data_IF_107019851105
#
_entry.id   IF_107019851105
#
_cell.length_a   1.000
_cell.length_b   1.000
_cell.length_c   1.000
_cell.angle_alpha   90.00
_cell.angle_beta   90.00
_cell.angle_gamma   90.00
#
_symmetry.space_group_name_H-M   'P 1'
#
loop_
_entity.id
_entity.type
_entity.pdbx_description
1 polymer ?
#
# COMPACT_ATOMS: atom_id res chain seq x y z
N UNK A 1 -5.69 45.86 -61.03
CA UNK A 1 -4.46 46.68 -59.88
C UNK A 1 -5.77 47.67 -59.48
N UNK A 2 -6.73 47.29 -57.98
CA UNK A 2 -5.56 47.11 -56.64
C UNK A 2 -6.31 46.56 -56.18
N UNK A 3 -5.64 45.40 -55.32
CA UNK A 3 -6.13 44.34 -54.28
C UNK A 3 -5.93 45.23 -53.41
N UNK A 4 -7.05 45.56 -52.06
CA UNK A 4 -7.21 45.35 -51.24
C UNK A 4 -7.00 44.64 -50.34
N UNK A 5 -6.12 44.19 -49.57
CA UNK A 5 -5.39 43.62 -48.60
C UNK A 5 -5.96 44.30 -47.37
N UNK A 6 -6.65 43.56 -46.54
CA UNK A 6 -7.44 43.43 -45.39
C UNK A 6 -6.25 42.89 -44.65
N UNK A 7 -5.76 43.45 -43.51
CA UNK A 7 -4.37 43.12 -42.83
C UNK A 7 -5.12 41.98 -41.75
N UNK A 8 -4.43 40.29 -41.95
CA UNK A 8 -5.04 39.23 -41.23
C UNK A 8 -4.26 39.60 -39.75
N UNK A 9 -3.74 40.23 -39.25
CA UNK A 9 -2.97 40.75 -37.89
C UNK A 9 -3.38 40.60 -36.73
N UNK A 10 -4.93 41.17 -36.70
CA UNK A 10 -5.76 41.67 -35.63
C UNK A 10 -5.95 40.64 -35.11
N UNK A 11 -6.57 39.19 -36.11
CA UNK A 11 -7.15 38.08 -35.36
C UNK A 11 -5.91 37.09 -35.13
N UNK A 12 -4.63 37.09 -35.02
CA UNK A 12 -2.97 36.43 -34.47
C UNK A 12 -2.81 37.02 -33.32
N UNK A 13 -3.50 38.17 -32.74
CA UNK A 13 -3.35 38.70 -31.97
C UNK A 13 -4.18 38.03 -30.42
N UNK A 14 -5.23 38.11 -30.83
CA UNK A 14 -6.12 37.81 -29.92
C UNK A 14 -6.01 35.30 -29.79
N UNK A 15 -5.57 35.15 -30.82
CA UNK A 15 -4.83 33.76 -30.32
C UNK A 15 -3.72 33.79 -29.39
N UNK A 16 -2.67 34.46 -29.76
CA UNK A 16 -1.90 34.46 -28.81
C UNK A 16 -2.27 34.56 -27.20
N UNK A 17 -3.38 35.59 -27.15
CA UNK A 17 -3.85 35.61 -25.32
C UNK A 17 -4.53 34.21 -25.13
N UNK A 18 -4.88 33.17 -26.03
CA UNK A 18 -5.41 32.06 -25.65
C UNK A 18 -4.47 30.86 -25.50
N UNK A 19 -3.41 31.00 -25.79
CA UNK A 19 -2.43 30.13 -25.48
C UNK A 19 -1.14 31.17 -24.11
N UNK A 20 -1.32 31.58 -23.49
CA UNK A 20 -0.90 31.59 -22.22
C UNK A 20 -1.82 31.11 -21.55
N UNK A 21 -1.68 29.35 -21.78
CA UNK A 21 -1.68 28.40 -20.93
C UNK A 21 -0.86 28.94 -19.90
N UNK A 22 -1.07 29.69 -18.78
CA UNK A 22 -0.61 29.37 -17.54
C UNK A 22 -0.08 27.99 -17.07
N UNK A 23 1.12 27.43 -17.08
CA UNK A 23 1.60 26.51 -16.79
C UNK A 23 1.77 27.44 -15.15
N UNK A 24 0.79 27.30 -14.52
CA UNK A 24 0.66 27.24 -13.24
C UNK A 24 0.49 26.21 -12.88
N UNK A 25 1.74 25.34 -12.95
CA UNK A 25 1.99 24.10 -11.68
C UNK A 25 1.54 24.77 -10.42
N UNK A 26 0.48 24.29 -10.31
CA UNK A 26 -0.35 24.92 -8.96
C UNK A 26 0.31 23.67 -7.71
N UNK A 27 0.40 24.17 -6.32
CA UNK A 27 0.91 23.17 -5.86
C UNK A 27 -0.27 21.90 -5.93
N UNK A 28 0.65 20.39 -6.34
CA UNK A 28 -0.24 19.77 -6.16
C UNK A 28 -0.80 19.09 -5.19
N UNK A 29 -2.03 19.46 -4.49
CA UNK A 29 -2.67 19.22 -3.09
C UNK A 29 -2.24 18.23 -2.17
N UNK A 30 -0.80 18.10 -1.81
CA UNK A 30 -0.58 16.78 -1.17
C UNK A 30 -1.75 16.08 -0.69
N UNK A 31 -2.28 15.10 -1.47
CA UNK A 31 -3.38 14.58 -0.60
C UNK A 31 -2.79 13.65 0.76
N UNK A 32 -3.16 14.38 2.13
CA UNK A 32 -2.76 14.26 2.99
C UNK A 32 -3.16 12.63 3.26
N UNK A 33 -2.04 11.32 3.16
CA UNK A 33 -2.26 10.06 3.24
C UNK A 33 -2.76 9.56 4.36
N UNK A 34 -3.92 9.52 5.48
CA UNK A 34 -4.62 9.38 6.49
C UNK A 34 -3.76 7.71 6.54
N UNK A 35 -2.69 8.16 7.60
CA UNK A 35 -2.35 6.84 8.19
C UNK A 35 -2.97 6.32 9.69
N UNK A 36 -3.56 5.04 9.73
CA UNK A 36 -4.30 4.44 10.63
C UNK A 36 -3.53 3.35 11.26
N UNK A 37 -3.83 3.06 12.48
CA UNK A 37 -3.14 1.96 13.39
C UNK A 37 -4.39 1.21 13.81
N UNK A 38 -3.62 -0.23 13.58
CA UNK A 38 -4.65 -1.28 13.60
C UNK A 38 -3.49 -2.09 14.30
N UNK A 39 -4.24 -3.27 15.09
CA UNK A 39 -3.92 -4.87 15.44
C UNK A 39 -4.16 -5.68 14.88
N UNK A 40 -3.21 -6.33 14.66
CA UNK A 40 -3.40 -7.92 13.73
C UNK A 40 -3.11 -8.93 14.24
N UNK A 41 -4.06 -10.34 14.47
CA UNK A 41 -3.36 -11.31 14.70
C UNK A 41 -4.06 -12.62 13.77
N UNK A 42 -3.74 -13.84 13.66
CA UNK A 42 -4.41 -14.52 12.55
C UNK A 42 -5.29 -15.30 13.79
N UNK A 43 -6.23 -16.36 13.28
CA UNK A 43 -6.85 -16.96 13.66
C UNK A 43 -6.82 -18.26 14.84
N UNK A 44 -5.46 -18.33 14.65
CA UNK A 44 -4.66 -19.49 15.90
C UNK A 44 -4.13 -18.69 16.66
N UNK A 45 -4.06 -17.20 17.03
CA UNK A 45 -3.75 -16.40 18.17
C UNK A 45 -2.21 -15.78 17.89
N UNK A 46 -1.83 -16.06 17.01
CA UNK A 46 -0.48 -15.79 16.88
C UNK A 46 -0.59 -14.21 16.09
N UNK A 47 0.17 -13.67 16.49
CA UNK A 47 0.39 -11.81 16.75
C UNK A 47 1.67 -11.93 15.87
N UNK A 48 1.62 -10.74 15.25
CA UNK A 48 3.22 -9.89 14.46
C UNK A 48 4.07 -9.45 15.45
N UNK A 49 5.36 -9.62 15.16
CA UNK A 49 6.29 -9.23 15.87
C UNK A 49 7.98 -9.25 14.86
N UNK A 50 8.56 -8.29 15.10
CA UNK A 50 9.72 -7.99 14.48
C UNK A 50 11.22 -9.40 14.95
N UNK A 51 11.53 -10.20 14.09
CA UNK A 51 12.46 -10.91 14.57
C UNK A 51 13.84 -11.05 13.26
N UNK A 52 15.36 -10.31 13.51
CA UNK A 52 16.33 -10.14 12.86
C UNK A 52 15.39 -9.50 11.51
N UNK A 53 15.12 -8.76 11.47
CA UNK A 53 14.63 -7.95 10.42
C UNK A 53 13.63 -8.38 9.54
N UNK A 54 12.94 -9.17 9.88
CA UNK A 54 11.78 -10.02 9.48
C UNK A 54 10.53 -9.87 9.97
N UNK A 55 9.40 -9.82 10.06
CA UNK A 55 7.85 -9.85 9.94
C UNK A 55 8.05 -11.80 10.70
N UNK A 56 7.93 -11.74 11.77
CA UNK A 56 7.45 -12.73 12.43
C UNK A 56 6.05 -13.08 12.89
N UNK A 57 5.06 -13.85 12.39
CA UNK A 57 3.76 -14.43 13.12
C UNK A 57 4.08 -15.66 14.26
N UNK A 58 3.65 -15.05 15.87
CA UNK A 58 3.96 -16.44 17.07
C UNK A 58 3.19 -15.82 18.04
N UNK A 59 3.58 -16.53 19.22
CA UNK A 59 2.78 -16.75 20.15
C UNK A 59 3.76 -15.94 21.07
N UNK A 60 3.39 -14.60 21.95
CA UNK A 60 4.23 -13.53 22.80
C UNK A 60 4.12 -14.09 24.06
N UNK A 61 4.42 -14.04 24.86
CA UNK A 61 4.40 -14.28 26.64
C UNK A 61 4.29 -12.58 27.03
N UNK A 62 3.66 -13.12 27.86
CA UNK A 62 3.26 -11.71 28.61
C UNK A 62 4.65 -11.02 29.26
N UNK A 63 5.72 -11.00 29.23
CA UNK A 63 6.96 -10.94 29.20
C UNK A 63 7.08 -9.84 28.05
N UNK A 64 7.08 -10.60 26.84
CA UNK A 64 7.43 -9.98 25.95
C UNK A 64 6.17 -9.40 24.98
N UNK A 65 5.05 -8.97 25.20
CA UNK A 65 4.24 -8.39 24.77
C UNK A 65 4.48 -6.52 24.25
N UNK A 66 5.08 -6.07 24.85
CA UNK A 66 5.45 -4.73 23.86
C UNK A 66 5.99 -5.14 22.97
N UNK A 67 6.56 -6.13 22.36
CA UNK A 67 7.49 -6.70 20.85
C UNK A 67 6.31 -6.45 19.85
N UNK A 68 5.10 -7.06 20.52
CA UNK A 68 3.56 -6.84 19.71
C UNK A 68 3.98 -5.88 18.34
N UNK A 69 4.03 -5.69 17.29
CA UNK A 69 3.80 -5.12 16.03
C UNK A 69 2.18 -4.41 16.03
N UNK A 70 2.20 -3.25 15.93
CA UNK A 70 1.21 -2.59 14.90
C UNK A 70 1.47 -2.55 13.80
N UNK A 71 -0.18 -2.67 12.86
CA UNK A 71 -0.24 -2.60 11.48
C UNK A 71 -0.58 -0.94 11.79
N UNK A 72 0.40 -0.56 10.61
CA UNK A 72 0.25 0.80 10.29
C UNK A 72 -0.25 0.82 8.68
N UNK A 73 -1.84 1.57 8.74
CA UNK A 73 -2.39 1.52 7.17
C UNK A 73 -2.54 2.79 6.41
N UNK A 74 -1.89 3.07 5.27
CA UNK A 74 -2.58 3.57 4.56
C UNK A 74 -3.71 3.54 3.46
N UNK A 75 -4.27 4.44 3.22
CA UNK A 75 -5.85 3.37 2.22
C UNK A 75 -5.01 4.09 0.77
N UNK A 76 -5.35 3.02 -0.36
CA UNK A 76 -4.64 3.66 -1.62
C UNK A 76 -6.02 4.24 -2.66
N UNK A 77 -6.18 4.61 -3.88
CA UNK A 77 -6.98 5.05 -4.65
C UNK A 77 -7.69 4.04 -4.99
N UNK A 78 -7.61 2.76 -5.20
CA UNK A 78 -8.55 1.71 -5.13
C UNK A 78 -9.29 1.37 -3.95
N UNK A 79 -10.29 0.87 -4.71
CA UNK A 79 -11.75 0.65 -3.25
C UNK A 79 -11.19 -0.97 -2.76
N UNK A 80 -11.08 -0.35 -1.37
CA UNK A 80 -10.77 -2.12 -0.55
C UNK A 80 -8.82 -2.02 -0.94
N UNK A 81 -7.81 -1.01 -1.30
CA UNK A 81 -6.76 -1.50 -1.14
C UNK A 81 -5.80 -0.25 -0.51
N UNK A 82 -4.92 -1.04 0.14
CA UNK A 82 -4.14 -0.70 1.05
C UNK A 82 -2.63 -0.99 1.29
N UNK A 83 -1.77 -0.30 1.55
CA UNK A 83 -0.35 0.00 2.26
C UNK A 83 -0.73 -0.80 3.49
N UNK A 84 0.29 -1.71 3.78
CA UNK A 84 0.55 -2.04 5.15
C UNK A 84 1.80 -1.87 5.57
N UNK A 85 2.37 -1.24 7.04
CA UNK A 85 3.32 -1.26 7.38
C UNK A 85 3.78 -1.47 9.01
N UNK A 86 4.81 -0.96 9.33
CA UNK A 86 4.82 -1.53 10.30
C UNK A 86 6.22 -0.41 11.45
N UNK A 87 6.37 -0.49 12.45
CA UNK A 87 7.97 0.35 12.93
C UNK A 87 7.59 2.01 12.57
N UNK A 88 6.20 2.67 13.01
CA UNK A 88 5.03 3.62 12.85
C UNK A 88 5.42 4.22 11.09
N UNK A 89 4.85 2.92 10.49
CA UNK A 89 5.08 3.11 8.92
C UNK A 89 6.48 3.82 8.32
N UNK A 90 7.67 3.52 8.76
CA UNK A 90 8.72 3.29 8.14
C UNK A 90 9.37 1.82 7.58
N UNK A 91 8.71 0.85 8.27
CA UNK A 91 8.77 -0.29 7.01
C UNK A 91 7.36 -0.63 6.43
N UNK A 92 7.24 -0.94 5.03
CA UNK A 92 6.27 -1.79 4.19
C UNK A 92 6.38 -2.85 4.15
N UNK A 93 5.27 -3.70 3.76
CA UNK A 93 5.28 -4.98 3.07
C UNK A 93 5.16 -4.91 1.64
N UNK A 94 6.26 -5.39 1.15
CA UNK A 94 6.56 -5.19 -0.65
C UNK A 94 6.61 -6.85 -1.07
N UNK A 95 5.50 -6.88 -1.38
CA UNK A 95 5.49 -8.50 -2.58
C UNK A 95 6.38 -8.45 -3.70
N UNK A 96 7.23 -9.34 -3.92
CA UNK A 96 8.24 -9.60 -4.74
C UNK A 96 8.65 -11.00 -5.65
N UNK A 97 9.23 -10.90 -6.36
CA UNK A 97 9.43 -11.85 -7.17
C UNK A 97 11.01 -12.45 -6.95
N UNK A 98 11.06 -13.26 -6.26
CA UNK A 98 12.53 -14.18 -6.32
C UNK A 98 12.79 -15.16 -7.27
N UNK A 99 13.03 -15.01 -8.02
CA UNK A 99 13.37 -16.20 -8.80
C UNK A 99 12.00 -16.65 -9.12
N UNK A 100 11.49 -17.45 -9.23
CA UNK A 100 10.11 -18.65 -8.99
C UNK A 100 9.14 -18.34 -7.92
N UNK A 101 8.97 -17.76 -7.05
CA UNK A 101 8.91 -17.55 -5.63
C UNK A 101 8.26 -15.95 -5.32
N UNK A 102 7.00 -15.89 -4.96
CA UNK A 102 6.28 -14.79 -4.89
C UNK A 102 6.76 -14.55 -3.22
N UNK A 103 7.30 -13.95 -2.82
CA UNK A 103 7.75 -13.65 -1.24
C UNK A 103 7.40 -12.39 -0.97
N UNK A 104 7.43 -12.15 0.41
CA UNK A 104 7.21 -11.03 1.20
C UNK A 104 8.82 -10.56 1.83
N UNK A 105 8.51 -9.16 1.72
CA UNK A 105 9.78 -8.12 2.52
C UNK A 105 9.23 -7.18 3.40
N UNK A 106 10.01 -6.53 4.19
CA UNK A 106 9.98 -5.51 4.54
C UNK A 106 10.82 -4.26 3.76
N UNK A 107 10.73 -2.90 2.98
CA UNK A 107 10.70 -2.55 2.28
C UNK A 107 11.21 -0.98 3.21
N UNK A 108 11.82 -0.14 3.69
CA UNK A 108 12.34 1.23 4.29
C UNK A 108 12.13 2.49 2.95
N UNK A 109 10.63 2.91 2.57
CA UNK A 109 10.56 3.48 2.09
C UNK A 109 9.22 4.94 1.97
N UNK A 110 9.04 5.85 1.53
CA UNK A 110 8.21 7.01 1.85
C UNK A 110 6.86 6.72 0.77
N UNK A 111 6.20 5.92 1.47
CA UNK A 111 5.13 5.06 1.11
C UNK A 111 4.09 6.09 -0.34
N UNK A 112 4.35 7.36 0.53
CA UNK A 112 3.30 8.51 0.21
C UNK A 112 4.10 8.85 -1.29
N UNK A 113 5.11 8.97 -1.43
CA UNK A 113 5.88 9.03 -2.55
C UNK A 113 5.37 7.95 -3.98
N UNK A 114 5.53 6.76 -3.31
CA UNK A 114 5.46 5.87 -3.72
C UNK A 114 3.99 5.54 -4.41
N UNK A 115 3.19 5.87 -3.41
CA UNK A 115 1.82 5.53 -3.44
C UNK A 115 0.88 6.39 -5.00
N UNK A 116 2.22 7.67 -5.65
CA UNK A 116 2.31 8.32 -6.38
C UNK A 116 2.26 7.87 -7.77
N UNK A 117 3.18 6.67 -7.59
CA UNK A 117 3.31 5.95 -9.02
C UNK A 117 2.74 4.65 -8.74
N UNK A 118 1.63 4.24 -9.95
CA UNK A 118 -0.07 3.65 -9.53
C UNK A 118 1.47 1.74 -9.84
N UNK A 119 2.29 1.66 -10.87
CA UNK A 119 2.73 0.64 -11.16
C UNK A 119 4.38 0.49 -9.98
N UNK A 120 4.48 1.11 -9.72
CA UNK A 120 5.23 0.90 -8.56
C UNK A 120 4.73 0.53 -7.15
N UNK A 121 3.72 1.45 -7.06
CA UNK A 121 2.98 0.96 -5.29
C UNK A 121 2.39 -0.45 -5.60
N UNK A 122 2.05 -0.94 -7.01
CA UNK A 122 1.37 -2.18 -6.84
C UNK A 122 2.13 -3.30 -6.27
N UNK A 123 3.40 -3.17 -5.97
CA UNK A 123 4.34 -4.49 -5.15
C UNK A 123 3.85 -4.05 -3.60
N UNK A 124 3.30 -3.25 -3.08
CA UNK A 124 3.27 -2.29 -2.05
C UNK A 124 1.25 -2.54 -1.20
N UNK A 125 0.12 -2.76 -2.23
CA UNK A 125 -0.60 -2.71 -1.99
C UNK A 125 -0.97 -4.41 -2.07
N UNK A 126 -1.89 -4.20 -0.88
CA UNK A 126 -2.95 -5.38 -0.57
C UNK A 126 -4.90 -5.25 -0.55
N UNK A 127 -5.36 -5.72 -1.23
CA UNK A 127 -6.69 -5.70 -1.23
C UNK A 127 -7.39 -6.88 -0.06
N UNK A 128 -8.39 -5.63 0.81
CA UNK A 128 -8.69 -6.43 2.06
C UNK A 128 -9.95 -6.74 1.65
N UNK A 129 -10.16 -8.09 1.74
CA UNK A 129 -11.67 -9.01 1.65
C UNK A 129 -11.58 -8.86 3.11
N UNK A 130 -12.80 -8.40 4.20
CA UNK A 130 -13.70 -8.74 5.01
C UNK A 130 -15.05 -9.33 4.83
N UNK A 131 -15.13 -10.91 5.81
CA UNK A 131 -16.25 -11.56 6.22
C UNK A 131 -16.21 -12.00 7.73
N UNK A 132 -17.46 -10.73 8.17
CA UNK A 132 -17.82 -10.39 9.00
C UNK A 132 -16.43 -9.85 10.55
N UNK A 133 -16.00 -10.49 11.52
CA UNK A 133 -14.68 -10.35 11.83
C UNK A 133 -13.67 -10.87 11.52
N UNK A 134 -13.53 -11.45 10.33
CA UNK A 134 -12.55 -11.93 9.72
C UNK A 134 -12.08 -11.18 9.05
N UNK A 135 -10.77 -11.21 8.24
CA UNK A 135 -10.38 -10.53 7.42
C UNK A 135 -8.86 -11.17 6.54
N UNK A 136 -9.11 -11.08 5.12
CA UNK A 136 -7.90 -11.44 4.62
C UNK A 136 -7.43 -10.49 3.49
N UNK A 137 -5.92 -10.63 2.93
CA UNK A 137 -5.40 -9.41 2.02
C UNK A 137 -4.50 -10.22 1.30
N UNK A 138 -5.19 -10.12 -0.20
CA UNK A 138 -5.08 -10.58 -1.18
C UNK A 138 -3.39 -9.09 -1.74
N UNK A 139 -2.37 -9.73 -2.68
CA UNK A 139 -1.49 -9.05 -2.89
C UNK A 139 -2.11 -8.20 -4.28
N UNK A 140 -2.21 -7.07 -4.84
CA UNK A 140 -2.42 -6.04 -5.71
C UNK A 140 -1.23 -6.57 -6.69
N UNK A 141 0.00 -6.96 -6.77
CA UNK A 141 1.26 -7.51 -7.81
C UNK A 141 1.04 -9.08 -8.31
N UNK A 142 0.70 -9.95 -7.12
CA UNK A 142 0.11 -11.19 -7.67
C UNK A 142 -1.10 -11.58 -6.96
N UNK A 143 -2.24 -11.42 -7.90
CA UNK A 143 -3.81 -11.58 -8.08
C UNK A 143 -3.50 -13.18 -7.67
N UNK A 144 -4.42 -13.63 -6.69
CA UNK A 144 -4.56 -15.08 -5.91
C UNK A 144 -3.16 -15.49 -4.67
N UNK A 145 -2.49 -14.71 -4.33
CA UNK A 145 -1.90 -14.37 -3.24
C UNK A 145 -1.68 -13.44 -2.02
N UNK A 146 -1.88 -14.50 -1.06
CA UNK A 146 -2.52 -14.08 0.16
C UNK A 146 -1.49 -13.87 0.97
N UNK A 147 -1.97 -12.80 1.86
CA UNK A 147 -0.57 -12.71 3.19
C UNK A 147 -1.14 -13.58 4.32
N UNK A 148 -0.43 -14.99 4.51
CA UNK A 148 -0.41 -16.12 5.37
C UNK A 148 0.76 -16.03 6.33
N UNK A 149 0.51 -16.30 7.26
CA UNK A 149 1.52 -17.43 8.07
C UNK A 149 1.86 -18.48 8.37
N UNK A 150 2.41 -19.00 9.14
CA UNK A 150 2.93 -20.58 9.08
C UNK A 150 1.98 -21.31 9.58
N UNK A 151 1.69 -22.40 9.70
CA UNK A 151 0.77 -23.12 10.70
C UNK A 151 1.03 -23.37 11.52
N UNK A 152 2.11 -23.51 12.18
CA UNK A 152 2.84 -24.38 13.35
C UNK A 152 4.01 -23.42 13.61
N UNK A 153 3.96 -22.91 15.28
CA UNK A 153 4.74 -22.46 16.08
C UNK A 153 4.55 -20.96 15.05
N UNK A 154 6.11 -20.43 15.70
CA UNK A 154 6.67 -19.16 14.97
C UNK A 154 7.03 -19.39 13.78
N UNK A 155 7.02 -18.02 12.71
CA UNK A 155 7.56 -18.63 11.49
C UNK A 155 7.18 -17.10 10.66
N UNK A 156 7.56 -17.06 9.72
CA UNK A 156 7.47 -15.77 9.16
C UNK A 156 6.44 -15.59 8.29
N UNK A 157 5.91 -14.24 8.23
CA UNK A 157 4.92 -13.73 7.51
C UNK A 157 4.95 -13.74 5.80
N UNK A 158 4.27 -14.48 5.40
CA UNK A 158 4.99 -14.63 3.89
C UNK A 158 3.51 -14.42 3.14
N UNK A 159 3.47 -14.95 1.93
CA UNK A 159 2.62 -14.83 0.44
C UNK A 159 2.21 -16.63 0.49
N UNK A 160 0.96 -17.24 -0.31
CA UNK A 160 0.85 -18.29 -0.60
C UNK A 160 -0.67 -18.06 -1.54
N UNK A 161 -0.86 -19.32 -2.41
CA UNK A 161 -1.83 -18.95 -3.62
C UNK A 161 -2.59 -19.87 -2.66
N UNK A 162 -2.50 -20.83 -1.56
CA UNK A 162 -3.56 -21.83 -0.88
C UNK A 162 -4.15 -21.24 0.23
N UNK A 163 -5.57 -20.16 0.08
CA UNK A 163 -6.33 -19.53 0.74
C UNK A 163 -6.84 -20.97 1.88
N UNK A 164 -6.60 -20.06 3.09
CA UNK A 164 -7.02 -21.56 4.47
C UNK A 164 -7.09 -20.96 5.71
N UNK A 165 -6.74 -21.57 6.67
CA UNK A 165 -6.95 -20.88 7.78
C UNK A 165 -5.70 -19.66 8.37
N UNK A 166 -4.58 -20.51 7.66
CA UNK A 166 -3.50 -19.29 7.87
C UNK A 166 -3.21 -18.01 7.10
N UNK A 167 -4.37 -18.01 5.80
CA UNK A 167 -4.45 -16.71 5.70
C UNK A 167 -6.02 -15.40 5.98
N UNK A 168 -5.92 -15.83 7.63
CA UNK A 168 -7.56 -15.23 8.50
C UNK A 168 -6.95 -14.65 9.20
N UNK A 169 -7.37 -13.60 9.15
CA UNK A 169 -6.65 -12.35 10.47
C UNK A 169 -7.92 -11.63 10.87
N UNK A 170 -7.99 -11.18 12.57
CA UNK A 170 -8.59 -10.13 12.98
C UNK A 170 -7.86 -9.04 12.97
N UNK A 171 -8.73 -8.25 12.82
CA UNK A 171 -7.80 -6.67 11.91
C UNK A 171 -8.88 -5.50 12.60
N UNK A 172 -8.48 -4.84 13.25
CA UNK A 172 -8.76 -3.83 14.44
C UNK A 172 -8.39 -2.66 14.18
N UNK A 173 -9.04 -1.49 14.15
CA UNK A 173 -8.09 -0.48 14.41
C UNK A 173 -7.86 -0.14 15.71
N UNK A 174 -6.65 0.30 16.05
CA UNK A 174 -6.24 0.73 17.16
C UNK A 174 -6.59 2.19 17.45
N UNK A 175 -7.69 2.19 18.85
CA UNK A 175 -8.46 3.10 19.16
C UNK A 175 -7.36 4.28 20.35
#
# INVERSE_FOLDING_TARGET
>A
MEIFRCPLSHLISLILLLFYSEAACGPTKRRLYKMQTFRIWDVNQKVFYLSNNQLVAGYLQAANAKLEEKIYVVLTESPGGMFLGIHEGKLWLACVKSGEKNTLQLEEVNITDVGRNKEEAKRFAFTRSQNGSITSFESAAYPGWFLCTESEGDGPVSLTNEPGDTTRFYFHADQ
#
